data_IF_341631643272
#
_entry.id   IF_341631643272
#
_cell.length_a   1.000
_cell.length_b   1.000
_cell.length_c   1.000
_cell.angle_alpha   90.00
_cell.angle_beta   90.00
_cell.angle_gamma   90.00
#
_symmetry.space_group_name_H-M   'P 1'
#
loop_
_entity.id
_entity.type
_entity.pdbx_description
1 polymer ?
#
# COMPACT_ATOMS: atom_id res chain seq x y z
N UNK A 1 -34.11 -15.74 -5.62
CA UNK A 1 -32.97 -16.15 -5.98
C UNK A 1 -32.17 -15.19 -5.78
N UNK A 2 -31.55 -14.37 -6.15
CA UNK A 2 -30.11 -13.78 -6.35
C UNK A 2 -30.17 -11.94 -5.28
N UNK A 3 -31.55 -12.05 -4.76
CA UNK A 3 -31.67 -11.39 -3.43
C UNK A 3 -32.01 -11.75 -2.02
N UNK A 4 -31.91 -13.23 -2.17
CA UNK A 4 -31.88 -14.25 -1.08
C UNK A 4 -30.38 -14.31 -0.99
N UNK A 5 -29.70 -14.54 -1.74
CA UNK A 5 -27.74 -15.04 -1.82
C UNK A 5 -27.62 -13.65 -1.42
N UNK A 6 -27.51 -12.54 -1.74
CA UNK A 6 -26.89 -11.41 -1.59
C UNK A 6 -27.46 -11.27 0.02
N UNK A 7 -28.52 -11.46 0.88
CA UNK A 7 -29.19 -11.58 1.95
C UNK A 7 -28.49 -12.24 2.95
N UNK A 8 -28.19 -13.29 2.39
CA UNK A 8 -27.46 -14.12 3.36
C UNK A 8 -26.19 -14.13 3.40
N UNK A 9 -25.57 -13.80 2.06
CA UNK A 9 -23.73 -13.06 2.16
C UNK A 9 -23.57 -11.82 3.35
N UNK A 10 -24.16 -10.83 3.21
CA UNK A 10 -24.32 -10.23 4.14
C UNK A 10 -24.47 -10.23 5.54
N UNK A 11 -24.76 -11.45 5.99
CA UNK A 11 -24.74 -11.77 7.20
C UNK A 11 -23.55 -12.58 7.83
N UNK A 12 -22.67 -12.78 7.02
CA UNK A 12 -21.39 -13.14 7.26
C UNK A 12 -20.23 -12.59 7.12
N UNK A 13 -20.17 -12.19 8.39
CA UNK A 13 -19.22 -10.63 9.00
C UNK A 13 -17.97 -10.73 8.18
N UNK A 14 -16.97 -11.48 8.63
CA UNK A 14 -15.40 -12.05 7.68
C UNK A 14 -15.85 -11.92 6.00
N UNK A 15 -17.03 -12.47 5.30
CA UNK A 15 -16.80 -12.41 4.12
C UNK A 15 -17.22 -11.05 3.30
N UNK A 16 -18.15 -10.21 4.31
CA UNK A 16 -18.29 -8.69 4.17
C UNK A 16 -17.05 -7.64 4.36
N UNK A 17 -16.23 -8.40 5.21
CA UNK A 17 -14.87 -7.43 5.49
C UNK A 17 -13.87 -7.62 4.85
N UNK A 18 -13.96 -8.72 3.99
CA UNK A 18 -12.94 -9.41 3.07
C UNK A 18 -13.05 -8.62 2.10
N UNK A 19 -14.66 -8.83 1.29
CA UNK A 19 -15.08 -8.00 -0.10
C UNK A 19 -14.66 -6.06 0.33
N UNK A 20 -14.96 -5.76 1.38
CA UNK A 20 -14.69 -4.31 1.74
C UNK A 20 -13.12 -4.50 1.52
N UNK A 21 -12.66 -4.93 2.26
CA UNK A 21 -11.24 -4.89 2.06
C UNK A 21 -10.43 -5.23 0.46
N UNK A 22 -10.61 -5.48 0.38
CA UNK A 22 -10.50 -6.15 -1.15
C UNK A 22 -10.88 -4.82 -2.53
N UNK A 23 -11.94 -4.31 -2.15
CA UNK A 23 -12.17 -3.02 -2.57
C UNK A 23 -11.37 -1.89 -2.27
N UNK A 24 -10.88 -2.00 -0.86
CA UNK A 24 -10.02 -1.10 -0.52
C UNK A 24 -8.52 -0.79 -1.56
N UNK A 25 -8.09 -1.59 -1.28
CA UNK A 25 -6.85 -2.07 -2.16
C UNK A 25 -7.14 -2.10 -3.27
N UNK A 26 -8.26 -2.31 -4.10
CA UNK A 26 -8.66 -1.23 -5.75
C UNK A 26 -8.61 -0.12 -5.54
N UNK A 27 -9.17 0.38 -4.70
CA UNK A 27 -8.93 1.83 -4.41
C UNK A 27 -7.77 2.51 -4.66
N UNK A 28 -6.89 2.01 -3.78
CA UNK A 28 -5.56 2.42 -3.39
C UNK A 28 -4.95 2.19 -4.68
N UNK A 29 -4.60 0.95 -5.17
CA UNK A 29 -4.10 0.70 -6.51
C UNK A 29 -4.63 1.74 -7.47
N UNK A 30 -5.83 2.22 -8.37
CA UNK A 30 -6.38 3.19 -8.69
C UNK A 30 -5.68 4.60 -8.15
N UNK A 31 -5.33 4.75 -6.99
CA UNK A 31 -4.43 6.44 -6.64
C UNK A 31 -3.23 5.45 -6.47
N UNK A 32 -1.93 4.96 -7.03
CA UNK A 32 -1.22 4.56 -7.44
C UNK A 32 -0.07 5.52 -6.65
N UNK A 33 -0.32 6.19 -7.40
CA UNK A 33 0.66 8.00 -8.43
C UNK A 33 0.84 8.22 -6.60
N UNK A 34 -0.49 8.24 -6.03
CA UNK A 34 -0.04 9.42 -4.97
C UNK A 34 0.32 8.48 -3.47
N UNK A 35 0.08 7.20 -3.50
CA UNK A 35 0.50 6.38 -2.54
C UNK A 35 2.29 5.91 -2.84
N UNK A 36 2.47 5.82 -3.68
CA UNK A 36 3.40 4.82 -4.32
C UNK A 36 4.63 5.77 -3.56
N UNK A 37 6.26 5.58 -3.57
CA UNK A 37 6.76 6.39 -3.30
C UNK A 37 7.80 6.21 -4.20
N UNK A 38 7.89 5.86 -5.38
CA UNK A 38 8.45 5.32 -6.46
C UNK A 38 7.58 4.97 -7.26
N UNK A 39 7.64 5.17 -8.65
CA UNK A 39 7.00 4.10 -10.02
C UNK A 39 7.53 2.64 -10.21
N UNK A 40 6.87 1.91 -10.44
CA UNK A 40 6.70 0.54 -10.90
C UNK A 40 8.57 0.42 -11.55
N UNK A 41 9.22 1.37 -12.33
CA UNK A 41 10.06 0.95 -12.97
C UNK A 41 11.53 1.86 -12.41
N UNK A 42 11.02 2.14 -11.16
CA UNK A 42 11.83 3.10 -10.87
C UNK A 42 13.30 2.07 -10.15
N UNK A 43 14.62 2.06 -10.79
CA UNK A 43 15.54 1.77 -10.14
C UNK A 43 16.92 1.76 -9.90
N UNK A 44 17.74 2.04 -8.35
CA UNK A 44 18.39 2.50 -8.17
C UNK A 44 19.93 1.74 -8.22
N UNK A 45 20.01 1.66 -9.86
CA UNK A 45 21.69 0.92 -10.50
C UNK A 45 22.64 1.43 -9.36
N UNK A 46 23.09 2.21 -9.64
CA UNK A 46 24.29 3.12 -8.80
C UNK A 46 24.50 2.42 -7.17
N UNK A 47 23.11 2.28 -6.86
CA UNK A 47 23.19 2.36 -5.44
C UNK A 47 23.30 0.56 -5.35
N UNK A 48 23.77 -0.24 -6.00
CA UNK A 48 23.76 -1.38 -6.00
C UNK A 48 24.71 -2.70 -4.87
N UNK A 49 25.96 -1.80 -5.28
CA UNK A 49 27.14 -1.87 -4.15
C UNK A 49 27.42 -1.43 -3.13
N UNK A 50 26.43 -0.61 -2.61
CA UNK A 50 26.59 0.05 -1.10
C UNK A 50 26.59 -0.70 -0.33
N UNK A 51 27.18 -0.91 1.12
CA UNK A 51 27.15 -1.48 2.29
C UNK A 51 25.89 -0.98 2.81
N UNK A 52 25.22 -1.88 3.78
CA UNK A 52 24.23 -1.69 4.45
C UNK A 52 24.16 -0.19 5.32
N UNK A 53 22.82 0.57 4.46
CA UNK A 53 23.16 1.63 5.07
C UNK A 53 21.91 1.57 6.61
N UNK A 54 22.11 2.46 7.79
CA UNK A 54 21.39 2.66 8.96
C UNK A 54 20.28 3.21 8.44
N UNK A 55 18.97 2.76 9.22
CA UNK A 55 18.00 3.76 9.39
C UNK A 55 17.50 4.83 9.77
N UNK A 56 17.38 5.96 8.24
CA UNK A 56 18.14 7.32 8.82
C UNK A 56 16.73 8.38 8.62
N UNK A 57 15.90 8.75 9.72
CA UNK A 57 14.67 9.47 9.42
C UNK A 57 15.04 10.91 9.78
N UNK A 58 16.06 11.68 9.70
CA UNK A 58 16.53 13.25 9.61
C UNK A 58 17.76 13.55 8.46
N UNK A 59 17.40 14.24 7.99
CA UNK A 59 18.60 14.30 7.22
C UNK A 59 19.86 15.03 7.62
N UNK A 60 20.59 15.68 7.13
CA UNK A 60 21.60 16.44 7.07
C UNK A 60 21.68 17.80 7.89
N UNK A 61 20.21 18.34 7.29
CA UNK A 61 20.21 19.55 7.34
C UNK A 61 19.13 19.63 9.36
N UNK A 62 18.52 18.43 9.86
CA UNK A 62 18.11 17.85 10.75
C UNK A 62 16.36 18.16 10.77
N UNK A 63 15.95 17.80 9.02
CA UNK A 63 14.53 17.52 8.43
C UNK A 63 14.08 16.20 8.48
N UNK A 64 12.92 16.30 9.48
CA UNK A 64 12.36 14.51 9.87
C UNK A 64 11.49 14.35 8.26
N UNK A 65 12.06 13.27 7.76
CA UNK A 65 11.57 12.70 6.67
C UNK A 65 10.72 10.96 7.32
N UNK A 66 9.61 10.80 6.27
CA UNK A 66 8.60 9.52 6.68
C UNK A 66 9.35 7.86 6.27
N UNK A 67 10.49 8.68 5.26
CA UNK A 67 11.36 7.72 4.77
C UNK A 67 12.22 7.80 5.44
N UNK A 68 13.35 6.56 6.17
CA UNK A 68 14.46 6.11 7.01
C UNK A 68 15.70 6.30 5.43
#
# INVERSE_FOLDING_TARGET
MIKDIYRRFKKHKLGVISGVFILFIFIVTGFAEFFAPYGLNTQHIDYMYMPPQKLHFFDAEGRFHFRP
#
